data_IF_072778511134
#
_entry.id   IF_072778511134
#
_cell.length_a   1.000
_cell.length_b   1.000
_cell.length_c   1.000
_cell.angle_alpha   90.00
_cell.angle_beta   90.00
_cell.angle_gamma   90.00
#
_symmetry.space_group_name_H-M   'P 1'
#
loop_
_entity.id
_entity.type
_entity.pdbx_description
1 polymer ?
#
# COMPACT_ATOMS: atom_id res chain seq x y z
N UNK A 1 -32.51 24.16 29.36
CA UNK A 1 -32.74 22.84 29.22
C UNK A 1 -31.74 22.63 27.62
N UNK A 2 -31.90 23.37 26.55
CA UNK A 2 -31.84 23.02 25.31
C UNK A 2 -30.00 23.26 25.76
N UNK A 3 -28.98 24.58 26.42
CA UNK A 3 -27.83 24.52 26.72
C UNK A 3 -27.59 22.89 27.50
N UNK A 4 -28.16 22.40 28.18
CA UNK A 4 -27.32 21.41 28.97
C UNK A 4 -27.64 20.13 28.25
N UNK A 5 -28.23 20.31 27.28
CA UNK A 5 -28.19 19.11 26.02
C UNK A 5 -27.28 19.43 25.34
N UNK A 6 -26.51 20.40 25.05
CA UNK A 6 -25.69 20.57 23.92
C UNK A 6 -24.33 20.44 24.62
N UNK A 7 -24.47 20.96 26.16
CA UNK A 7 -23.44 20.33 26.73
C UNK A 7 -22.83 19.11 27.19
N UNK A 8 -24.10 18.54 27.42
CA UNK A 8 -23.74 17.20 27.65
C UNK A 8 -23.06 16.48 26.25
N UNK A 9 -23.78 16.61 25.10
CA UNK A 9 -23.85 16.57 23.80
C UNK A 9 -21.66 16.31 23.35
N UNK A 10 -21.70 17.69 23.52
CA UNK A 10 -20.07 18.26 23.48
C UNK A 10 -19.53 17.13 24.53
N UNK A 11 -19.61 16.97 25.95
CA UNK A 11 -18.28 16.60 26.64
C UNK A 11 -18.27 14.86 26.16
N UNK A 12 -19.61 14.32 25.94
CA UNK A 12 -19.67 12.93 25.07
C UNK A 12 -18.74 12.98 23.74
N UNK A 13 -18.64 13.81 22.60
CA UNK A 13 -18.36 13.76 21.51
C UNK A 13 -16.78 13.78 21.93
N UNK A 14 -15.75 14.84 23.40
CA UNK A 14 -15.21 14.67 23.55
C UNK A 14 -14.04 13.61 24.13
N UNK A 15 -15.27 12.68 25.18
CA UNK A 15 -14.77 11.45 25.62
C UNK A 15 -14.76 10.32 24.82
N UNK A 16 -15.55 10.66 23.68
CA UNK A 16 -15.32 8.95 22.48
C UNK A 16 -14.36 9.30 21.48
N UNK A 17 -13.73 11.32 21.47
CA UNK A 17 -13.10 11.75 20.66
C UNK A 17 -11.31 10.95 21.35
N UNK A 18 -11.21 11.26 22.46
CA UNK A 18 -9.93 10.66 23.43
C UNK A 18 -9.52 9.13 23.37
N UNK A 19 -11.38 8.50 23.54
CA UNK A 19 -11.29 7.21 23.53
C UNK A 19 -10.67 6.65 22.51
N UNK A 20 -11.35 7.11 21.00
CA UNK A 20 -10.86 7.00 19.54
C UNK A 20 -9.50 6.88 19.52
N UNK A 21 -8.62 8.13 20.25
CA UNK A 21 -7.36 8.83 19.44
C UNK A 21 -6.57 7.63 20.99
N UNK A 22 -6.60 7.48 21.58
CA UNK A 22 -5.76 6.28 22.56
C UNK A 22 -5.85 4.97 21.72
N UNK A 23 -6.98 4.60 21.15
CA UNK A 23 -7.23 3.02 20.83
C UNK A 23 -6.27 3.06 19.66
N UNK A 24 -6.49 4.18 18.73
CA UNK A 24 -5.51 4.52 17.59
C UNK A 24 -3.76 4.34 17.65
N UNK A 25 -3.32 5.56 18.65
CA UNK A 25 -2.01 4.57 19.48
C UNK A 25 -1.57 3.87 20.30
N UNK A 26 -2.81 2.86 20.65
CA UNK A 26 -2.51 1.79 20.80
C UNK A 26 -2.44 0.49 20.45
N UNK A 27 -2.87 0.97 18.93
CA UNK A 27 -2.93 -0.33 17.69
C UNK A 27 -1.62 0.34 16.86
N UNK A 28 -1.28 1.55 16.62
CA UNK A 28 -0.57 2.00 16.13
C UNK A 28 1.40 1.22 16.76
N UNK A 29 1.33 1.10 18.15
CA UNK A 29 2.10 1.04 19.17
C UNK A 29 2.74 -0.61 18.64
N UNK A 30 1.13 -1.27 18.96
CA UNK A 30 1.28 -2.95 18.68
C UNK A 30 1.71 -2.92 17.14
N UNK A 31 1.53 -2.46 16.16
CA UNK A 31 1.89 -3.01 14.36
C UNK A 31 3.15 -2.53 14.88
N UNK A 32 4.33 -1.41 15.34
CA UNK A 32 5.28 -1.25 15.62
C UNK A 32 5.89 -2.29 15.70
N UNK A 33 5.69 -2.94 17.19
CA UNK A 33 5.86 -3.51 17.86
C UNK A 33 6.26 -4.93 17.25
N UNK A 34 5.04 -5.34 16.48
CA UNK A 34 5.04 -6.50 15.55
C UNK A 34 6.39 -6.61 14.36
N UNK A 35 6.49 -5.46 13.46
CA UNK A 35 6.88 -4.97 12.32
C UNK A 35 8.16 -4.51 12.20
N UNK A 36 8.74 -4.24 13.55
CA UNK A 36 9.78 -3.39 13.71
C UNK A 36 11.48 -4.03 12.94
N UNK A 37 11.18 -5.70 12.97
CA UNK A 37 11.90 -5.98 12.39
C UNK A 37 12.35 -6.44 11.09
N UNK A 38 11.45 -5.80 10.27
CA UNK A 38 10.63 -5.93 9.05
C UNK A 38 11.89 -4.47 8.11
N UNK A 39 13.15 -5.31 7.69
CA UNK A 39 13.73 -4.07 7.22
C UNK A 39 14.19 -5.06 6.35
N UNK A 40 14.60 -4.26 4.45
CA UNK A 40 14.57 -4.42 3.23
C UNK A 40 15.98 -4.94 4.03
N UNK A 41 17.02 -5.59 3.48
CA UNK A 41 17.89 -6.55 3.96
C UNK A 41 19.02 -6.92 2.87
N UNK A 42 18.04 -7.20 1.40
CA UNK A 42 18.78 -7.93 0.45
C UNK A 42 18.37 -7.20 -1.02
N UNK A 43 19.03 -6.93 -1.69
CA UNK A 43 18.46 -6.35 -3.30
C UNK A 43 17.15 -7.29 -4.11
N UNK A 44 17.74 -8.69 -3.73
CA UNK A 44 16.98 -9.30 -4.63
C UNK A 44 17.12 -10.84 -4.29
N UNK A 45 15.35 -11.32 -3.61
CA UNK A 45 15.25 -12.87 -3.46
C UNK A 45 16.00 -13.80 -3.96
N UNK A 46 15.54 -13.34 -5.75
CA UNK A 46 15.43 -14.43 -6.57
C UNK A 46 14.40 -15.25 -7.00
N UNK A 47 13.14 -15.21 -6.20
CA UNK A 47 11.72 -15.52 -6.08
C UNK A 47 11.65 -15.65 -7.52
N UNK A 48 10.37 -17.04 -8.16
CA UNK A 48 9.87 -17.12 -8.99
C UNK A 48 8.40 -16.75 -8.62
N UNK A 49 7.86 -16.61 -7.59
CA UNK A 49 6.64 -16.05 -7.14
C UNK A 49 5.95 -14.40 -7.35
N UNK A 50 5.13 -14.40 -7.21
CA UNK A 50 4.63 -13.05 -7.21
C UNK A 50 2.58 -13.53 -7.20
N UNK A 51 2.53 -11.74 -7.68
CA UNK A 51 0.57 -11.67 -7.37
C UNK A 51 0.39 -11.53 -9.23
N UNK A 52 -0.91 -11.94 -9.11
CA UNK A 52 -1.47 -11.24 -10.52
C UNK A 52 -2.31 -9.97 -9.98
N UNK A 53 -2.14 -9.14 -10.77
CA UNK A 53 -2.57 -7.81 -10.51
C UNK A 53 -3.31 -7.79 -12.07
N UNK A 54 -4.89 -7.32 -11.16
CA UNK A 54 -6.03 -7.00 -12.33
C UNK A 54 -6.69 -5.96 -11.66
N UNK A 55 -7.34 -5.22 -13.06
CA UNK A 55 -8.35 -4.17 -12.23
C UNK A 55 -9.34 -4.64 -11.39
N UNK A 56 -9.66 -3.70 -10.11
CA UNK A 56 -11.15 -3.78 -9.30
C UNK A 56 -12.05 -3.85 -10.47
N UNK A 57 -12.67 -4.80 -10.25
CA UNK A 57 -13.84 -4.95 -11.13
C UNK A 57 -15.37 -5.20 -10.33
N UNK A 58 -15.95 -4.11 -9.90
CA UNK A 58 -17.47 -4.14 -8.77
C UNK A 58 -18.84 -4.02 -9.77
N UNK A 59 -19.56 -4.88 -9.78
CA UNK A 59 -20.82 -4.47 -10.27
C UNK A 59 -20.64 -4.31 -11.37
N UNK A 60 -19.69 -4.53 -12.40
CA UNK A 60 -19.83 -4.41 -13.83
C UNK A 60 -18.76 -2.94 -14.65
N UNK A 61 -18.45 -2.38 -12.99
CA UNK A 61 -17.84 -1.01 -13.40
C UNK A 61 -16.14 -1.19 -12.85
N UNK A 62 -15.25 -0.45 -13.30
CA UNK A 62 -13.56 -0.57 -12.83
C UNK A 62 -13.82 0.28 -11.71
N UNK A 63 -13.69 -0.03 -10.25
CA UNK A 63 -13.58 0.72 -9.43
C UNK A 63 -12.02 0.90 -9.11
N UNK A 64 -11.03 0.48 -9.37
CA UNK A 64 -9.80 0.76 -9.41
C UNK A 64 -9.34 0.47 -10.39
N UNK A 65 -8.34 1.08 -11.01
CA UNK A 65 -7.71 0.55 -12.66
C UNK A 65 -6.34 -0.02 -12.29
N UNK A 66 -5.78 -0.64 -13.06
CA UNK A 66 -4.90 -1.77 -13.09
C UNK A 66 -3.67 -0.73 -12.76
N UNK A 67 -3.57 0.38 -13.47
CA UNK A 67 -2.29 1.07 -13.74
C UNK A 67 -1.65 1.43 -11.89
N UNK A 68 -3.19 1.89 -11.31
CA UNK A 68 -3.12 2.67 -9.90
C UNK A 68 -2.42 0.90 -9.14
N UNK A 69 -3.08 -0.24 -9.39
CA UNK A 69 -2.58 -1.22 -8.59
C UNK A 69 -1.04 -1.53 -8.85
N UNK A 70 -0.53 -1.00 -9.92
CA UNK A 70 0.95 -1.97 -9.93
C UNK A 70 1.58 -0.60 -10.12
N UNK A 71 1.19 0.68 -9.83
CA UNK A 71 2.52 1.55 -9.54
C UNK A 71 2.99 1.43 -8.32
N UNK A 72 4.24 1.68 -8.71
CA UNK A 72 5.75 1.38 -7.49
C UNK A 72 6.22 -0.03 -7.27
N UNK A 73 5.50 -1.07 -8.48
CA UNK A 73 5.97 -2.40 -8.07
C UNK A 73 6.47 -2.59 -9.31
N UNK A 74 7.90 -4.17 -8.77
CA UNK A 74 8.59 -4.72 -10.18
C UNK A 74 8.15 -5.95 -10.52
N UNK A 75 8.06 -6.14 -11.62
CA UNK A 75 7.64 -7.13 -12.62
C UNK A 75 7.98 -8.71 -12.30
N UNK A 76 6.76 -9.06 -12.30
CA UNK A 76 7.89 -10.55 -11.88
C UNK A 76 8.65 -11.28 -12.99
N UNK A 77 7.67 -11.04 -14.53
CA UNK A 77 7.93 -12.03 -16.12
C UNK A 77 7.99 -10.64 -16.49
N UNK A 78 8.87 -10.95 -17.71
CA UNK A 78 8.77 -10.45 -18.77
C UNK A 78 7.33 -9.87 -19.18
N UNK A 79 7.08 -8.31 -19.91
CA UNK A 79 5.82 -8.29 -20.37
C UNK A 79 5.74 -8.09 -21.87
N UNK A 80 4.92 -8.96 -22.06
CA UNK A 80 4.99 -9.11 -23.55
C UNK A 80 3.11 -8.48 -24.12
N UNK A 81 3.17 -7.44 -25.08
CA UNK A 81 2.36 -7.81 -25.22
C UNK A 81 1.58 -9.02 -26.31
N UNK A 82 0.00 -9.24 -26.00
CA UNK A 82 -0.42 -10.54 -26.70
C UNK A 82 -1.09 -10.24 -28.07
N UNK A 83 -0.97 -9.29 -28.60
CA UNK A 83 -1.44 -8.78 -30.18
C UNK A 83 0.19 -8.94 -30.82
N UNK A 84 1.19 -8.69 -30.18
CA UNK A 84 2.23 -8.78 -31.47
C UNK A 84 3.42 -9.40 -30.94
N UNK A 85 2.99 -10.17 -30.29
CA UNK A 85 4.12 -10.81 -29.12
C UNK A 85 5.52 -9.97 -28.82
N UNK A 86 5.54 -8.34 -29.12
CA UNK A 86 6.29 -7.42 -28.83
C UNK A 86 6.66 -7.73 -27.37
N UNK A 87 8.08 -7.43 -27.20
CA UNK A 87 8.56 -7.66 -25.44
C UNK A 87 7.78 -5.66 -25.20
N UNK A 88 7.36 -5.21 -23.85
CA UNK A 88 7.09 -4.62 -23.60
C UNK A 88 8.37 -3.59 -22.85
N UNK A 89 7.94 -4.68 -21.37
CA UNK A 89 9.06 -4.08 -20.48
C UNK A 89 9.27 -5.02 -20.18
N UNK A 90 10.85 -5.56 -19.80
CA UNK A 90 11.86 -6.48 -19.35
C UNK A 90 11.02 -7.28 -17.91
N UNK A 91 11.49 -8.27 -17.47
CA UNK A 91 11.27 -8.70 -15.76
C UNK A 91 12.15 -7.95 -14.81
N UNK A 92 11.78 -7.92 -14.24
CA UNK A 92 12.68 -6.73 -12.75
C UNK A 92 12.81 -5.14 -13.09
N UNK A 93 11.80 -4.84 -14.04
CA UNK A 93 11.35 -3.23 -13.89
C UNK A 93 10.43 -2.95 -13.08
N UNK A 94 10.96 -2.16 -12.59
CA UNK A 94 10.04 -0.66 -11.44
C UNK A 94 8.97 -0.02 -12.42
N UNK A 95 7.61 -0.32 -11.91
CA UNK A 95 6.80 -0.05 -13.02
C UNK A 95 6.49 1.90 -12.27
N UNK A 96 6.67 2.80 -12.76
CA UNK A 96 7.01 3.92 -12.51
C UNK A 96 5.53 4.67 -13.65
N UNK A 97 5.14 5.67 -13.04
CA UNK A 97 4.14 6.54 -14.25
C UNK A 97 4.43 5.98 -15.68
N UNK A 98 5.86 6.44 -16.33
CA UNK A 98 6.17 6.07 -17.68
C UNK A 98 5.59 4.99 -18.17
N UNK A 99 6.00 4.03 -17.45
CA UNK A 99 5.96 2.04 -17.16
C UNK A 99 4.41 1.95 -17.63
N UNK A 100 3.93 2.62 -16.28
CA UNK A 100 2.32 2.40 -16.10
C UNK A 100 1.49 2.93 -17.33
N UNK A 101 1.69 4.13 -17.87
CA UNK A 101 1.07 4.05 -19.27
C UNK A 101 1.61 3.47 -20.28
N UNK A 102 2.75 2.80 -20.41
CA UNK A 102 3.01 2.00 -21.79
C UNK A 102 1.91 0.74 -21.61
N UNK A 103 0.77 0.19 -20.33
CA UNK A 103 0.19 -0.31 -19.87
C UNK A 103 -1.17 0.03 -20.44
N UNK A 104 -1.24 1.23 -20.29
CA UNK A 104 -2.72 1.37 -20.94
C UNK A 104 -2.79 1.82 -22.81
N UNK A 105 -1.49 2.39 -22.89
CA UNK A 105 -1.41 2.36 -24.28
C UNK A 105 -1.34 0.89 -25.29
N UNK A 106 -1.05 -0.43 -24.56
CA UNK A 106 -1.45 -1.68 -24.78
C UNK A 106 -2.42 -2.70 -24.75
N UNK A 107 -3.06 -1.75 -23.89
CA UNK A 107 -4.08 -2.47 -22.98
C UNK A 107 -4.33 -3.79 -22.58
N UNK A 108 -3.29 -3.79 -21.15
CA UNK A 108 -3.11 -4.78 -20.94
C UNK A 108 -3.88 -4.68 -19.32
N UNK A 109 -4.80 -5.81 -19.26
CA UNK A 109 -5.37 -5.85 -18.50
C UNK A 109 -4.90 -6.65 -16.90
N UNK A 110 -3.72 -7.68 -17.47
CA UNK A 110 -3.39 -8.25 -16.49
C UNK A 110 -1.25 -8.24 -16.20
N UNK A 111 -1.01 -8.11 -14.74
CA UNK A 111 0.38 -7.88 -15.11
C UNK A 111 1.00 -8.89 -13.45
N UNK A 112 1.76 -9.53 -13.78
CA UNK A 112 2.40 -10.57 -12.54
C UNK A 112 3.23 -9.12 -12.29
N UNK A 113 3.60 -9.18 -10.93
CA UNK A 113 4.48 -8.73 -9.95
C UNK A 113 4.55 -8.94 -8.79
N UNK A 114 6.34 -8.88 -8.22
CA UNK A 114 6.83 -8.75 -7.37
C UNK A 114 5.70 -8.69 -5.70
N UNK A 115 6.07 -9.06 -4.67
CA UNK A 115 5.25 -8.48 -3.49
C UNK A 115 5.96 -9.30 -2.79
N UNK A 116 6.14 -8.72 -1.59
CA UNK A 116 6.42 -8.94 0.17
C UNK A 116 6.07 -9.93 0.62
N UNK A 117 4.63 -10.44 0.61
CA UNK A 117 3.90 -11.68 0.47
C UNK A 117 4.46 -13.16 0.35
N UNK A 118 5.09 -12.88 -0.88
CA UNK A 118 5.50 -13.81 -1.84
C UNK A 118 8.07 -14.35 -2.05
N UNK A 119 8.16 -12.91 -1.23
CA UNK A 119 9.30 -12.78 -0.83
C UNK A 119 9.80 -14.14 -0.04
N UNK A 120 10.89 -14.78 -0.71
CA UNK A 120 11.49 -15.80 -0.35
C UNK A 120 12.62 -15.81 1.07
N UNK A 121 12.55 -14.15 1.15
CA UNK A 121 13.81 -13.66 2.53
C UNK A 121 12.72 -14.38 3.99
N UNK A 122 13.70 -15.22 4.64
CA UNK A 122 13.44 -15.45 5.68
C UNK A 122 12.98 -13.76 7.18
N UNK A 123 14.05 -13.30 7.01
CA UNK A 123 13.77 -11.90 7.90
C UNK A 123 13.93 -10.26 7.01
N UNK A 124 13.11 -10.20 7.43
CA UNK A 124 12.74 -9.01 6.60
C UNK A 124 12.37 -9.24 5.15
N UNK A 125 12.70 -8.47 3.85
CA UNK A 125 12.25 -9.05 2.44
C UNK A 125 13.26 -8.02 1.33
N UNK A 126 13.29 -8.26 0.27
CA UNK A 126 14.11 -7.53 -0.56
C UNK A 126 13.31 -6.69 -1.50
N UNK A 127 14.41 -5.41 -1.70
CA UNK A 127 14.18 -4.53 -2.62
C UNK A 127 13.56 -4.47 -3.42
N UNK A 128 13.35 -5.71 -4.43
CA UNK A 128 12.52 -5.89 -5.40
C UNK A 128 11.34 -6.02 -5.00
N UNK A 129 10.98 -6.93 -4.17
CA UNK A 129 9.70 -7.32 -3.87
C UNK A 129 8.71 -6.07 -3.36
N UNK A 130 9.23 -5.68 -2.41
CA UNK A 130 8.89 -4.63 -1.86
C UNK A 130 8.56 -3.24 -2.83
N UNK A 131 9.05 -3.14 -3.50
CA UNK A 131 9.56 -1.91 -5.20
C UNK A 131 9.65 -0.95 -4.61
N UNK A 132 9.47 0.52 -4.81
CA UNK A 132 9.06 1.79 -4.89
C UNK A 132 9.01 2.13 -3.34
N UNK A 133 9.89 3.13 -3.12
CA UNK A 133 9.78 3.93 -1.72
C UNK A 133 9.23 5.28 -2.31
N UNK A 134 8.22 5.24 -1.74
CA UNK A 134 7.22 6.15 -1.83
C UNK A 134 7.68 7.70 -1.55
N UNK A 135 8.61 7.89 -0.20
CA UNK A 135 9.16 9.05 -0.50
C UNK A 135 10.12 9.71 -1.20
N UNK A 136 11.10 8.67 -1.65
CA UNK A 136 12.21 8.99 -2.62
C UNK A 136 11.60 8.88 -4.37
N UNK A 137 10.40 8.52 -4.51
CA UNK A 137 10.04 8.06 -5.78
C UNK A 137 10.99 7.07 -6.63
N UNK A 138 11.69 6.08 -5.82
CA UNK A 138 12.94 5.24 -6.29
C UNK A 138 12.61 3.90 -5.70
N UNK A 139 13.27 3.03 -6.32
CA UNK A 139 13.21 1.72 -5.35
C UNK A 139 13.91 2.09 -4.17
N UNK A 140 13.47 1.10 -3.03
CA UNK A 140 13.81 1.37 -1.86
C UNK A 140 15.12 1.12 -1.33
N UNK A 141 15.92 1.86 -0.48
CA UNK A 141 17.27 1.20 -0.30
C UNK A 141 17.46 0.13 0.79
N UNK A 142 18.53 -0.52 0.56
CA UNK A 142 18.67 -1.54 1.78
C UNK A 142 18.87 -1.13 2.81
N UNK A 143 18.39 -1.60 4.00
CA UNK A 143 18.39 -0.78 5.67
C UNK A 143 17.25 -0.18 5.79
N UNK A 144 16.32 0.49 4.91
CA UNK A 144 15.03 1.09 5.50
C UNK A 144 14.12 -0.26 6.52
N UNK A 145 13.29 0.10 7.16
CA UNK A 145 12.80 -0.38 8.17
C UNK A 145 11.10 0.17 7.66
N UNK A 146 10.72 -0.38 6.65
CA UNK A 146 9.48 -0.90 6.05
C UNK A 146 8.62 -1.11 6.58
N UNK A 147 9.01 -2.26 7.51
CA UNK A 147 7.54 -3.07 8.51
C UNK A 147 7.22 -1.43 9.66
N UNK A 148 7.88 -0.59 10.10
CA UNK A 148 8.13 0.91 11.01
C UNK A 148 7.14 1.52 10.22
N UNK A 149 7.26 2.09 8.56
CA UNK A 149 6.79 3.42 8.04
C UNK A 149 5.24 2.60 7.90
N UNK A 150 5.25 1.37 7.71
CA UNK A 150 3.89 0.28 6.83
C UNK A 150 3.06 0.28 8.54
N UNK A 151 3.32 0.22 9.84
CA UNK A 151 2.42 0.40 10.89
C UNK A 151 2.37 1.94 11.02
N UNK A 152 3.33 2.43 10.87
CA UNK A 152 3.04 4.30 10.97
C UNK A 152 2.14 4.86 10.22
N UNK A 153 1.78 4.34 8.57
CA UNK A 153 1.25 4.84 7.86
C UNK A 153 -0.49 4.30 8.55
N UNK A 154 -0.52 3.37 8.52
CA UNK A 154 -1.62 2.21 8.93
C UNK A 154 -2.05 2.95 10.32
N UNK A 155 -1.53 2.93 11.41
CA UNK A 155 -2.16 4.44 12.41
C UNK A 155 -2.37 6.08 12.17
N UNK A 156 -1.77 6.36 11.38
CA UNK A 156 -2.32 7.74 10.84
C UNK A 156 -3.48 7.85 10.03
N UNK A 157 -3.49 6.64 9.23
CA UNK A 157 -4.84 5.90 8.67
C UNK A 157 -6.38 5.65 9.71
N UNK A 158 -5.85 5.21 10.37
CA UNK A 158 -6.63 4.65 11.34
C UNK A 158 -7.36 5.74 12.21
N UNK A 159 -6.18 6.79 12.82
CA UNK A 159 -6.70 8.04 13.19
C UNK A 159 -7.17 8.72 12.11
N UNK A 160 -6.70 9.12 11.54
CA UNK A 160 -7.66 10.16 10.55
C UNK A 160 -9.87 9.75 10.35
N UNK A 161 -9.60 8.30 10.09
CA UNK A 161 -10.93 7.47 9.75
C UNK A 161 -11.89 7.69 10.72
N UNK A 162 -11.36 7.70 12.03
CA UNK A 162 -11.79 7.59 13.70
C UNK A 162 -12.34 9.28 13.68
N UNK A 163 -11.67 10.20 13.25
CA UNK A 163 -12.01 11.75 13.17
C UNK A 163 -12.95 11.98 12.40
N UNK A 164 -12.84 11.69 11.18
CA UNK A 164 -13.52 12.32 10.04
C UNK A 164 -15.34 11.80 9.86
N UNK A 165 -15.58 10.69 10.84
CA UNK A 165 -17.16 10.72 11.12
C UNK A 165 -17.85 11.53 12.27
N UNK A 166 -17.17 11.64 13.11
CA UNK A 166 -17.55 12.79 13.74
C UNK A 166 -17.35 14.37 13.75
N UNK A 167 -16.96 14.63 12.67
CA UNK A 167 -16.74 16.20 11.74
C UNK A 167 -18.00 16.05 10.44
N UNK A 168 -17.91 14.90 9.90
CA UNK A 168 -18.84 15.05 8.85
C UNK A 168 -20.43 14.32 9.09
N UNK A 169 -20.77 14.46 10.42
CA UNK A 169 -22.22 14.19 10.76
C UNK A 169 -22.73 15.44 11.38
N UNK A 170 -22.27 16.74 11.19
CA UNK A 170 -22.93 17.79 11.50
C UNK A 170 -23.44 18.77 10.36
#
# INVERSE_FOLDING_TARGET
MQYFISTHGARKGLADTALKTANSGYLTRRLVDVSQDLVVTEEDCGTQNGILMKPLIEGGDIVEPLNERVLGRTLLHDLINPKTNSLILPKDTLLDESNVSLLEQNAIDEVWVRSVITCDIRHGVCAKCYGRDLAKGRQVSIGEAVGVVAAQSIGAVSYTHLTLPTTGIV
#
